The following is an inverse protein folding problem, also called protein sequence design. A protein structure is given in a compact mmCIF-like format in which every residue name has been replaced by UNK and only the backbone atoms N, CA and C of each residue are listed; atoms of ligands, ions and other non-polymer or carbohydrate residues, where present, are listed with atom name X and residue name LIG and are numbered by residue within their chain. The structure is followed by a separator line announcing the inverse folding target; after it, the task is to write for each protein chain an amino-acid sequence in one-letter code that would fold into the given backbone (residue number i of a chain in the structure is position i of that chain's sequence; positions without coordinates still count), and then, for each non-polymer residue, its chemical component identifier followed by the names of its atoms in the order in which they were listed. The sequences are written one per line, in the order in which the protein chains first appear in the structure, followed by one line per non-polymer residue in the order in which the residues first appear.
data_IF_410683105648
#
_entry.id   IF_410683105648
#
_cell.length_a   1.000
_cell.length_b   1.000
_cell.length_c   1.000
_cell.angle_alpha   90.00
_cell.angle_beta   90.00
_cell.angle_gamma   90.00
#
_symmetry.space_group_name_H-M   'P 1'
#
loop_
_entity.id
_entity.type
_entity.pdbx_description
1 polymer ?
#
# COMPACT_ATOMS: atom_id res chain seq x y z
N UNK A 1 58.07 -4.39 -8.28
CA UNK A 1 57.44 -4.33 -6.64
C UNK A 1 56.85 -2.83 -6.32
N UNK A 2 57.42 -2.03 -6.53
CA UNK A 2 56.93 -0.39 -6.25
C UNK A 2 55.51 0.34 -6.96
N UNK A 3 55.26 -0.02 -8.18
CA UNK A 3 53.84 0.18 -8.71
C UNK A 3 52.73 -0.02 -8.04
N UNK A 4 52.60 -1.57 -7.20
CA UNK A 4 51.41 -2.00 -6.71
C UNK A 4 50.98 -1.03 -4.91
N UNK A 5 52.41 -0.84 -4.63
CA UNK A 5 51.92 -0.35 -3.06
C UNK A 5 51.48 1.26 -3.07
N UNK A 6 51.91 2.10 -4.46
CA UNK A 6 51.64 3.45 -4.92
C UNK A 6 50.38 3.33 -5.13
N UNK A 7 49.54 2.04 -6.01
CA UNK A 7 48.45 2.48 -6.05
C UNK A 7 47.33 2.20 -4.93
N UNK A 8 47.76 1.02 -3.81
CA UNK A 8 47.32 0.91 -2.79
C UNK A 8 47.20 2.17 -1.77
N UNK A 9 48.08 2.98 -1.73
CA UNK A 9 48.19 4.18 -1.00
C UNK A 9 47.19 5.41 -1.12
N UNK A 10 47.10 5.61 -2.83
CA UNK A 10 46.36 6.20 -3.30
C UNK A 10 44.60 5.85 -3.07
N UNK A 11 44.95 4.97 -3.54
CA UNK A 11 43.34 4.02 -3.14
C UNK A 11 42.65 4.31 -1.83
N UNK A 12 43.87 4.01 -0.67
CA UNK A 12 43.02 4.59 0.64
C UNK A 12 43.15 6.02 0.92
N UNK A 13 43.88 6.77 0.32
CA UNK A 13 43.86 8.51 0.26
C UNK A 13 42.57 8.78 0.00
N UNK A 14 42.11 8.31 -1.35
CA UNK A 14 40.65 8.34 -2.12
C UNK A 14 39.61 8.10 -1.00
N UNK A 15 39.70 6.99 -0.51
CA UNK A 15 38.77 6.59 0.17
C UNK A 15 38.52 7.06 1.70
N UNK A 16 39.82 7.51 2.35
CA UNK A 16 39.70 8.75 3.32
C UNK A 16 39.23 9.71 3.34
N UNK A 17 39.65 10.58 1.97
CA UNK A 17 38.79 11.44 1.54
C UNK A 17 37.73 11.60 1.57
N UNK A 18 36.69 10.64 1.09
CA UNK A 18 35.24 10.20 0.77
C UNK A 18 34.75 10.16 1.92
N UNK A 19 34.81 9.58 3.12
CA UNK A 19 34.85 9.20 4.24
C UNK A 19 35.14 10.54 5.26
N UNK A 20 35.87 11.14 5.55
CA UNK A 20 36.01 12.70 5.84
C UNK A 20 34.86 13.67 4.92
N UNK A 21 35.01 13.61 3.74
CA UNK A 21 34.06 14.59 3.56
C UNK A 21 32.91 14.07 3.49
N UNK A 22 32.30 12.64 3.56
CA UNK A 22 31.15 12.23 4.17
C UNK A 22 30.60 12.90 5.51
N UNK A 23 31.84 12.79 6.43
CA UNK A 23 31.60 13.15 8.06
C UNK A 23 31.22 14.64 8.21
N UNK A 24 32.29 15.51 7.24
CA UNK A 24 32.15 16.93 7.32
C UNK A 24 30.97 17.22 7.07
N UNK A 25 30.51 16.57 5.81
CA UNK A 25 28.95 17.02 5.17
C UNK A 25 27.44 16.42 6.18
N UNK A 26 27.83 15.33 6.93
CA UNK A 26 27.20 15.18 8.08
C UNK A 26 26.87 15.84 9.61
N UNK A 27 27.91 16.02 9.76
CA UNK A 27 28.09 17.56 10.84
C UNK A 27 27.41 18.94 10.47
N UNK A 28 27.37 19.17 9.21
CA UNK A 28 26.64 20.52 8.94
C UNK A 28 25.30 20.43 8.58
N UNK A 29 24.66 19.17 7.88
CA UNK A 29 23.39 18.91 7.81
C UNK A 29 22.51 18.95 8.45
N UNK A 30 21.26 19.78 8.60
CA UNK A 30 20.49 20.16 10.07
C UNK A 30 19.43 19.14 10.04
N UNK A 31 19.19 18.44 9.14
CA UNK A 31 18.44 16.89 9.10
C UNK A 31 19.18 15.76 8.67
N UNK A 32 19.55 14.67 9.52
CA UNK A 32 19.77 13.63 9.07
C UNK A 32 18.95 12.25 9.54
N UNK A 33 19.10 11.18 8.60
CA UNK A 33 18.35 9.64 8.90
C UNK A 33 19.72 8.73 8.64
N UNK A 34 20.46 8.07 9.95
CA UNK A 34 20.76 7.13 9.55
C UNK A 34 22.17 7.80 9.31
N UNK A 35 22.46 9.27 9.63
CA UNK A 35 24.06 9.72 9.31
C UNK A 35 23.72 10.09 7.77
N UNK A 36 22.57 10.08 7.22
CA UNK A 36 22.77 10.53 5.77
C UNK A 36 21.84 11.56 5.94
N UNK A 37 22.26 12.95 5.20
CA UNK A 37 21.77 14.14 4.72
C UNK A 37 20.49 13.60 4.70
N UNK A 38 19.40 14.58 5.01
CA UNK A 38 17.95 14.55 4.14
C UNK A 38 17.83 16.41 3.38
N UNK A 39 17.16 16.70 2.26
CA UNK A 39 17.09 17.71 1.79
C UNK A 39 16.27 17.85 1.67
N UNK A 40 15.99 19.59 1.50
CA UNK A 40 14.65 19.94 1.99
C UNK A 40 13.68 19.68 0.88
N UNK A 41 13.79 19.50 -0.65
CA UNK A 41 13.12 18.84 -1.47
C UNK A 41 12.99 17.32 -0.87
N UNK A 42 13.07 16.59 -0.92
CA UNK A 42 13.39 15.53 -0.49
C UNK A 42 11.80 15.58 0.64
N UNK A 43 12.10 16.41 1.97
CA UNK A 43 11.16 16.28 2.97
C UNK A 43 9.97 17.17 2.71
N UNK A 44 10.14 18.18 1.10
CA UNK A 44 8.58 18.42 0.30
C UNK A 44 8.16 17.59 0.06
N UNK A 45 8.91 16.10 -0.46
CA UNK A 45 7.42 14.96 -1.40
C UNK A 45 7.24 14.45 0.17
N UNK A 46 7.20 14.83 1.36
CA UNK A 46 6.31 13.89 2.56
C UNK A 46 5.77 15.35 2.92
N UNK A 47 5.53 16.63 2.68
CA UNK A 47 4.65 17.72 3.18
C UNK A 47 5.48 17.90 4.01
N UNK A 48 6.63 18.12 4.54
CA UNK A 48 7.65 18.45 5.43
C UNK A 48 7.65 17.62 6.66
N UNK A 49 6.71 16.10 6.64
CA UNK A 49 6.67 14.92 7.38
C UNK A 49 8.08 14.60 7.65
N UNK A 50 8.44 14.69 9.03
CA UNK A 50 9.72 13.81 9.39
C UNK A 50 9.65 12.43 9.33
N UNK A 51 8.15 12.29 9.94
CA UNK A 51 7.64 10.96 10.03
C UNK A 51 7.72 10.06 8.72
N UNK A 52 7.13 10.61 7.81
CA UNK A 52 6.97 9.43 6.26
C UNK A 52 8.12 10.39 5.48
N UNK A 53 9.48 10.83 6.13
CA UNK A 53 10.46 11.06 5.16
C UNK A 53 11.32 9.73 6.29
N UNK A 54 11.29 9.57 6.87
CA UNK A 54 12.10 8.35 7.88
C UNK A 54 11.64 6.84 7.12
N UNK A 55 9.81 7.06 6.87
CA UNK A 55 9.62 5.48 6.81
C UNK A 55 9.70 5.49 5.40
N UNK A 56 10.05 6.35 4.14
CA UNK A 56 10.43 6.00 2.90
C UNK A 56 12.03 5.91 3.37
N UNK A 57 12.59 6.70 3.80
CA UNK A 57 14.25 6.51 3.74
C UNK A 57 14.85 4.46 4.08
N UNK A 58 13.79 4.05 4.84
CA UNK A 58 13.93 3.31 5.54
C UNK A 58 13.57 1.28 4.64
N UNK A 59 12.18 2.44 3.90
CA UNK A 59 12.08 0.81 2.48
C UNK A 59 13.37 1.59 1.31
N UNK A 60 13.63 2.80 1.11
CA UNK A 60 14.56 2.63 0.01
C UNK A 60 15.70 1.57 0.72
N UNK A 61 17.19 2.34 2.21
CA UNK A 61 17.40 1.47 2.55
C UNK A 61 17.52 -0.50 2.58
N UNK A 62 15.99 -0.70 3.25
CA UNK A 62 16.47 -2.33 3.04
C UNK A 62 16.41 -2.78 1.74
N UNK A 63 15.58 -2.03 0.98
CA UNK A 63 15.43 -3.01 -0.73
C UNK A 63 17.19 -2.46 -1.23
N UNK A 64 17.75 -2.12 -0.82
CA UNK A 64 19.35 -1.58 -0.58
C UNK A 64 19.97 -2.71 -0.22
N UNK A 65 20.12 -2.69 0.52
CA UNK A 65 20.72 -4.00 1.65
C UNK A 65 20.28 -4.90 1.31
N UNK A 66 19.24 -5.38 0.43
CA UNK A 66 18.67 -6.68 0.39
C UNK A 66 19.15 -6.51 -1.53
N UNK A 67 20.27 -5.91 -1.76
CA UNK A 67 20.54 -5.95 -3.29
C UNK A 67 19.31 -5.66 -4.30
N UNK A 68 17.75 -5.26 -3.79
CA UNK A 68 17.04 -5.07 -4.73
C UNK A 68 16.96 -3.69 -5.53
N UNK A 69 17.40 -2.84 -5.30
CA UNK A 69 17.86 -1.16 -5.87
C UNK A 69 19.45 -0.76 -5.00
N UNK A 70 19.86 0.56 -5.83
CA UNK A 70 20.28 1.55 -5.04
C UNK A 70 19.85 1.72 -3.66
N UNK A 71 20.76 2.33 -3.28
CA UNK A 71 20.29 3.70 -2.24
C UNK A 71 19.66 4.76 -2.35
N UNK A 72 19.02 5.43 -1.87
CA UNK A 72 18.71 6.71 -1.82
C UNK A 72 19.67 7.78 -2.41
N UNK A 73 19.47 8.32 -3.32
CA UNK A 73 20.02 9.94 -3.92
C UNK A 73 19.28 10.60 -4.70
N UNK A 74 18.86 12.50 -4.39
CA UNK A 74 18.35 13.42 -4.66
C UNK A 74 19.10 13.29 -5.96
N UNK A 75 20.32 13.43 -6.59
CA UNK A 75 20.75 13.42 -7.74
C UNK A 75 20.35 12.44 -8.58
N UNK A 76 20.82 11.53 -7.92
CA UNK A 76 20.73 10.07 -9.06
C UNK A 76 18.70 10.18 -9.22
N UNK A 77 17.40 9.84 -8.36
CA UNK A 77 16.66 10.41 -8.61
C UNK A 77 16.29 11.66 -9.93
N UNK A 78 16.76 12.20 -9.56
CA UNK A 78 16.25 13.69 -10.86
C UNK A 78 17.05 13.54 -12.14
N UNK A 79 18.72 12.50 -12.15
CA UNK A 79 18.89 12.14 -13.58
C UNK A 79 18.21 11.14 -14.15
N UNK A 80 17.76 9.95 -13.19
CA UNK A 80 17.17 8.70 -14.03
C UNK A 80 15.69 9.29 -14.29
N UNK A 81 14.78 10.44 -13.56
CA UNK A 81 13.42 10.95 -14.15
C UNK A 81 13.82 11.50 -15.45
N UNK A 82 15.22 12.49 -15.42
CA UNK A 82 14.86 13.47 -16.98
C UNK A 82 15.46 11.75 -17.90
N UNK A 83 15.93 11.01 -17.60
CA UNK A 83 15.95 9.97 -18.54
C UNK A 83 14.60 8.89 -18.97
N UNK A 84 13.55 9.33 -17.87
CA UNK A 84 11.91 8.22 -18.07
C UNK A 84 11.65 9.11 -18.83
N UNK A 85 11.72 10.43 -18.51
CA UNK A 85 10.87 11.86 -19.32
C UNK A 85 10.86 11.74 -21.01
N UNK A 86 12.51 11.36 -21.20
CA UNK A 86 13.08 11.28 -22.33
C UNK A 86 12.40 10.05 -23.16
N UNK A 87 12.83 9.28 -22.73
CA UNK A 87 12.07 7.64 -23.25
C UNK A 87 10.54 7.52 -23.27
N UNK A 88 10.13 8.44 -22.16
CA UNK A 88 8.37 8.39 -22.53
C UNK A 88 7.89 8.99 -24.01
N UNK A 89 9.08 10.90 -23.95
CA UNK A 89 8.27 11.38 -24.94
C UNK A 89 8.72 10.69 -26.32
N UNK A 90 9.87 9.78 -26.36
CA UNK A 90 10.27 9.13 -27.61
C UNK A 90 9.27 8.00 -27.55
N UNK A 91 8.95 7.11 -26.91
CA UNK A 91 7.97 6.22 -27.29
C UNK A 91 6.31 7.04 -27.60
N UNK A 92 6.21 7.89 -27.18
CA UNK A 92 5.11 8.39 -27.21
C UNK A 92 5.06 9.45 -28.79
N UNK A 93 6.20 10.04 -29.19
CA UNK A 93 6.30 10.56 -30.42
C UNK A 93 6.53 9.04 -31.61
N UNK A 94 6.88 8.13 -31.22
CA UNK A 94 6.87 6.60 -32.08
C UNK A 94 5.49 6.28 -31.84
N UNK A 95 4.33 6.51 -31.68
CA UNK A 95 3.29 5.75 -31.08
C UNK A 95 2.76 4.81 -30.92
N UNK A 96 4.10 5.09 -29.68
CA UNK A 96 3.84 3.65 -28.63
C UNK A 96 2.85 3.64 -27.44
N UNK A 97 2.73 2.43 -26.89
CA UNK A 97 1.46 2.74 -25.65
C UNK A 97 2.23 2.96 -24.35
N UNK A 98 2.12 3.89 -23.97
CA UNK A 98 2.19 4.58 -22.59
C UNK A 98 1.03 4.35 -21.49
N UNK A 99 1.48 3.15 -20.38
CA UNK A 99 0.79 3.52 -18.98
C UNK A 99 1.28 4.39 -18.20
N UNK A 100 0.17 5.41 -17.45
CA UNK A 100 0.95 6.71 -16.80
C UNK A 100 0.53 7.82 -17.43
N UNK A 101 1.57 9.10 -16.66
CA UNK A 101 1.60 10.32 -17.04
C UNK A 101 2.63 10.25 -18.38
N UNK A 102 2.59 11.16 -19.72
CA UNK A 102 4.08 11.82 -20.56
C UNK A 102 5.51 12.08 -19.79
N UNK A 103 4.98 12.72 -18.58
CA UNK A 103 6.34 13.46 -18.34
C UNK A 103 5.97 12.92 -16.33
N UNK A 104 6.78 12.50 -15.75
CA UNK A 104 6.86 12.88 -14.44
C UNK A 104 6.80 14.09 -14.15
N UNK A 105 6.61 14.58 -13.16
CA UNK A 105 6.82 14.94 -11.87
C UNK A 105 8.40 14.48 -10.88
N UNK A 106 9.04 14.81 -10.64
CA UNK A 106 10.10 14.41 -9.01
C UNK A 106 9.23 13.95 -8.28
N UNK A 107 8.17 14.26 -7.80
CA UNK A 107 7.54 14.13 -6.46
C UNK A 107 6.13 12.43 -7.44
N UNK A 108 6.12 12.53 -8.21
CA UNK A 108 4.95 10.97 -8.97
C UNK A 108 6.52 10.26 -9.13
N UNK A 109 7.58 10.66 -10.00
CA UNK A 109 8.86 9.73 -9.68
C UNK A 109 9.28 8.90 -8.48
N UNK A 110 9.22 9.99 -7.94
CA UNK A 110 9.39 9.75 -6.39
C UNK A 110 8.81 8.34 -5.56
N UNK A 111 7.51 8.82 -5.87
CA UNK A 111 6.54 7.91 -5.40
C UNK A 111 6.41 6.46 -6.10
N UNK A 112 6.49 6.48 -7.59
CA UNK A 112 6.80 5.33 -8.27
C UNK A 112 7.75 4.25 -7.59
N UNK A 113 8.66 4.75 -7.56
CA UNK A 113 9.60 4.16 -7.79
C UNK A 113 9.47 3.41 -5.63
N UNK A 114 9.45 4.56 -4.94
CA UNK A 114 9.33 3.81 -3.60
C UNK A 114 7.95 2.50 -3.67
N UNK A 115 7.06 2.87 -4.15
CA UNK A 115 6.06 1.90 -4.60
C UNK A 115 6.87 0.80 -4.93
N UNK A 116 7.11 0.84 -5.72
CA UNK A 116 7.97 -0.64 -6.56
C UNK A 116 8.82 -1.04 -5.65
N UNK A 117 9.66 -0.43 -4.89
CA UNK A 117 10.76 -1.17 -3.72
C UNK A 117 9.67 -2.01 -2.51
N UNK A 118 8.71 -1.45 -2.24
CA UNK A 118 8.01 -2.17 -1.41
C UNK A 118 7.03 -3.35 -2.21
N UNK A 119 7.01 -3.03 -2.88
CA UNK A 119 6.34 -4.66 -3.82
C UNK A 119 7.57 -5.66 -3.97
N UNK A 120 8.83 -4.81 -4.55
CA UNK A 120 10.18 -5.74 -4.34
C UNK A 120 9.98 -6.66 -2.81
N UNK A 121 9.68 -5.59 -2.14
CA UNK A 121 10.17 -5.64 -0.51
C UNK A 121 9.54 -7.49 -0.17
N UNK A 122 7.74 -7.02 -0.03
CA UNK A 122 6.49 -7.60 -0.03
C UNK A 122 6.87 -9.12 -1.23
N UNK A 123 7.17 -8.98 -2.25
CA UNK A 123 7.65 -10.08 -3.19
C UNK A 123 8.72 -11.23 -2.46
N UNK A 124 9.80 -10.45 -1.86
CA UNK A 124 10.92 -11.41 -1.32
C UNK A 124 10.64 -11.73 0.20
N UNK A 125 9.58 -11.24 0.41
CA UNK A 125 8.90 -12.43 1.91
C UNK A 125 8.31 -12.53 1.86
N UNK A 126 7.44 -13.45 0.49
CA UNK A 126 6.93 -14.50 0.10
C UNK A 126 7.40 -15.31 -0.15
N UNK A 127 8.62 -14.78 -1.13
CA UNK A 127 9.87 -16.21 -1.40
C UNK A 127 10.51 -17.10 -0.42
N UNK A 128 10.74 -16.13 0.10
CA UNK A 128 11.56 -16.44 2.12
C UNK A 128 10.57 -17.23 2.39
N UNK A 129 8.78 -17.55 2.76
CA UNK A 129 7.97 -17.70 3.35
C UNK A 129 7.67 -19.48 2.70
N UNK A 130 7.35 -20.49 4.30
CA UNK A 130 6.81 -21.24 3.85
C UNK A 130 5.40 -21.56 3.42
N UNK A 131 5.07 -22.25 3.20
CA UNK A 131 3.61 -22.89 2.53
C UNK A 131 3.19 -23.17 3.86
N UNK A 132 4.03 -23.41 5.12
CA UNK A 132 3.22 -23.71 5.99
C UNK A 132 2.77 -22.69 7.22
N UNK A 133 3.41 -21.51 7.06
CA UNK A 133 3.65 -20.54 7.64
C UNK A 133 1.97 -19.79 6.89
N UNK A 134 2.24 -19.93 6.19
CA UNK A 134 0.40 -18.72 5.22
C UNK A 134 -0.63 -19.88 5.59
N UNK A 135 -0.70 -21.01 5.50
CA UNK A 135 -1.60 -21.73 6.16
C UNK A 135 -2.26 -21.52 7.68
N UNK A 136 -0.82 -21.40 8.77
CA UNK A 136 -0.92 -21.20 9.90
C UNK A 136 -1.62 -19.67 9.70
N UNK A 137 -1.36 -18.82 9.39
CA UNK A 137 -1.69 -17.32 9.08
C UNK A 137 -3.31 -17.61 8.63
N UNK A 138 -3.50 -17.99 7.39
CA UNK A 138 -5.18 -18.35 7.42
C UNK A 138 -6.00 -18.85 8.32
N UNK A 139 -5.29 -19.80 9.14
CA UNK A 139 -6.07 -20.59 10.24
C UNK A 139 -6.15 -19.21 11.38
N UNK A 140 -5.48 -19.12 11.87
CA UNK A 140 -5.62 -17.80 13.10
C UNK A 140 -6.34 -16.24 12.56
N UNK A 141 -6.64 -16.11 11.02
CA UNK A 141 -7.27 -15.28 10.56
C UNK A 141 -8.70 -15.47 9.48
N UNK A 142 -8.88 -16.87 9.80
CA UNK A 142 -10.28 -17.20 9.20
C UNK A 142 -11.57 -16.33 8.79
N UNK A 143 -11.58 -15.27 9.74
CA UNK A 143 -12.34 -14.41 9.80
C UNK A 143 -12.58 -13.42 8.79
N UNK A 144 -11.46 -13.56 8.36
CA UNK A 144 -11.32 -12.24 7.09
C UNK A 144 -11.23 -13.39 5.64
N UNK A 145 -11.61 -14.38 5.36
CA UNK A 145 -12.08 -14.92 4.60
C UNK A 145 -13.10 -15.99 4.70
N UNK A 146 -14.16 -15.18 4.87
CA UNK A 146 -15.59 -15.96 4.84
C UNK A 146 -16.53 -15.20 3.44
N UNK A 147 -17.31 -15.92 2.81
CA UNK A 147 -18.12 -15.72 2.43
C UNK A 147 -19.27 -14.90 3.11
N UNK A 148 -19.68 -13.22 2.45
CA UNK A 148 -21.15 -12.97 2.88
C UNK A 148 -22.20 -14.01 3.22
N UNK A 149 -22.65 -13.20 4.65
CA UNK A 149 -23.61 -14.19 5.13
C UNK A 149 -24.86 -13.95 4.13
N UNK A 150 -25.75 -15.41 3.66
CA UNK A 150 -26.98 -15.53 3.08
C UNK A 150 -28.00 -14.79 3.92
N UNK A 151 -28.82 -13.54 3.00
CA UNK A 151 -29.56 -13.05 3.44
C UNK A 151 -31.12 -13.16 2.97
N UNK A 152 -31.88 -13.77 3.68
CA UNK A 152 -33.56 -13.70 3.58
C UNK A 152 -34.16 -12.53 3.34
N UNK A 153 -34.60 -11.50 3.33
CA UNK A 153 -35.49 -10.80 3.59
C UNK A 153 -37.33 -10.14 2.78
N UNK A 154 -38.04 -9.77 3.69
CA UNK A 154 -39.07 -9.29 3.18
C UNK A 154 -38.97 -7.49 2.78
N UNK A 155 -39.36 -7.19 1.39
CA UNK A 155 -38.79 -5.56 0.97
C UNK A 155 -40.66 -5.52 0.77
N UNK A 156 -40.98 -4.29 1.47
CA UNK A 156 -41.82 -3.49 1.15
C UNK A 156 -41.48 -2.03 0.96
N UNK A 157 -42.36 -1.72 -0.28
CA UNK A 157 -42.13 -0.19 -0.70
C UNK A 157 -43.78 0.38 -0.20
N UNK A 158 -44.05 1.77 0.36
CA UNK A 158 -45.14 2.53 0.65
C UNK A 158 -45.46 3.84 -0.03
N UNK A 159 -45.99 4.26 -0.29
CA UNK A 159 -46.60 5.76 -1.16
C UNK A 159 -47.73 6.01 -0.50
N UNK A 160 -48.31 7.06 0.10
CA UNK A 160 -48.95 7.79 0.38
C UNK A 160 -49.94 6.96 1.32
N UNK A 161 -49.48 5.92 1.81
CA UNK A 161 -49.58 4.73 2.83
C UNK A 161 -50.61 3.34 2.10
N UNK A 162 -50.43 3.55 0.46
CA UNK A 162 -50.21 2.32 -0.28
C UNK A 162 -49.35 1.55 -0.03
N UNK A 163 -49.29 -0.01 -0.04
CA UNK A 163 -48.33 -0.64 -0.66
C UNK A 163 -48.24 -0.72 -1.96
N UNK A 164 -47.14 -0.22 -3.02
CA UNK A 164 -47.01 -0.22 -4.26
C UNK A 164 -45.82 -0.91 -4.45
N UNK A 165 -45.29 -1.55 -3.93
CA UNK A 165 -44.51 -3.37 -4.06
C UNK A 165 -44.39 -3.91 -2.95
N UNK A 166 -44.70 -5.01 -2.59
CA UNK A 166 -43.84 -6.59 -2.01
C UNK A 166 -43.50 -7.61 -2.38
N UNK A 167 -42.36 -8.06 -1.89
CA UNK A 167 -41.41 -8.99 -2.54
C UNK A 167 -40.66 -9.67 -1.40
N UNK A 168 -39.65 -10.66 -1.72
CA UNK A 168 -38.54 -11.08 -0.99
C UNK A 168 -37.23 -10.80 -2.10
N UNK A 169 -36.43 -10.32 -1.41
CA UNK A 169 -35.31 -10.61 -1.84
C UNK A 169 -33.76 -11.20 -1.07
N UNK A 170 -32.90 -12.03 -1.38
CA UNK A 170 -32.12 -12.21 -1.32
C UNK A 170 -30.80 -11.96 -1.89
N UNK A 171 -29.76 -12.18 -0.48
CA UNK A 171 -28.47 -11.29 -0.73
C UNK A 171 -27.39 -12.49 -0.28
N UNK A 172 -26.65 -12.77 -0.99
CA UNK A 172 -25.67 -13.56 -1.02
C UNK A 172 -24.36 -13.66 -2.04
N UNK A 173 -23.09 -14.16 -1.61
CA UNK A 173 -22.04 -13.63 -2.19
C UNK A 173 -22.01 -13.58 -3.61
N UNK A 174 -22.55 -14.42 -4.63
CA UNK A 174 -22.92 -13.66 -5.83
C UNK A 174 -23.66 -13.24 -6.46
N UNK A 175 -24.37 -12.43 -5.78
CA UNK A 175 -25.56 -11.60 -5.91
C UNK A 175 -24.85 -9.66 -5.65
N UNK A 176 -24.11 -10.07 -4.56
CA UNK A 176 -22.52 -9.23 -4.74
C UNK A 176 -21.77 -8.03 -5.49
N UNK A 177 -22.13 -8.97 -6.80
CA UNK A 177 -21.18 -8.57 -8.10
C UNK A 177 -21.88 -7.98 -9.04
N UNK A 178 -21.90 -6.63 -8.90
CA UNK A 178 -22.29 -6.39 -10.25
C UNK A 178 -23.53 -5.19 -9.95
N UNK A 179 -23.87 -5.26 -8.26
CA UNK A 179 -24.90 -4.13 -7.76
C UNK A 179 -25.28 -3.15 -8.43
N UNK A 180 -26.02 -2.43 -8.88
CA UNK A 180 -26.74 -1.22 -9.46
C UNK A 180 -26.28 0.04 -7.98
N UNK A 181 -26.04 0.90 -7.97
CA UNK A 181 -26.28 2.01 -6.79
C UNK A 181 -27.84 1.97 -5.88
N UNK A 182 -28.68 1.67 -6.31
CA UNK A 182 -29.34 1.42 -5.49
C UNK A 182 -29.87 0.50 -4.67
N UNK A 183 -28.78 -1.15 -5.17
CA UNK A 183 -29.08 -2.33 -4.93
C UNK A 183 -27.70 -2.28 -4.11
N UNK A 184 -26.65 -1.72 -4.00
CA UNK A 184 -25.58 -1.36 -2.81
C UNK A 184 -26.21 -0.63 -1.91
N UNK A 185 -27.37 0.19 -1.91
CA UNK A 185 -27.80 0.23 -0.69
C UNK A 185 -28.92 -0.06 -0.04
N UNK A 186 -29.59 -1.14 -0.46
CA UNK A 186 -30.09 -2.22 -0.08
C UNK A 186 -29.41 -3.12 0.60
N UNK A 187 -28.42 -3.73 -0.22
CA UNK A 187 -27.60 -4.66 0.32
C UNK A 187 -26.79 -4.15 1.62
N UNK A 188 -26.20 -2.65 2.13
CA UNK A 188 -25.77 -2.48 3.01
C UNK A 188 -26.76 -2.47 4.08
N UNK A 189 -27.93 -1.84 3.83
CA UNK A 189 -29.03 -2.28 5.34
C UNK A 189 -29.46 -3.52 5.36
N UNK A 190 -29.23 -4.48 4.68
CA UNK A 190 -29.26 -6.12 4.70
C UNK A 190 -28.24 -6.74 5.88
N UNK A 191 -27.23 -6.34 5.31
CA UNK A 191 -25.83 -6.41 6.09
C UNK A 191 -26.20 -6.26 7.54
N UNK A 192 -26.43 -4.67 8.14
CA UNK A 192 -26.78 -4.74 8.66
C UNK A 192 -27.90 -5.49 9.90
N UNK A 193 -28.93 -6.30 9.38
CA UNK A 193 -29.55 -6.41 10.00
C UNK A 193 -29.38 -7.89 10.63
N UNK A 194 -30.07 -8.05 11.91
CA UNK A 194 -30.34 -9.83 12.25
C UNK A 194 -31.40 -10.05 12.38
N UNK A 195 -31.40 -11.88 12.52
CA UNK A 195 -32.82 -12.08 11.79
C UNK A 195 -33.43 -12.22 12.66
N UNK A 196 -35.01 -11.54 11.88
CA UNK A 196 -36.39 -10.92 12.68
C UNK A 196 -35.71 -9.60 12.40
N UNK A 197 -35.16 -9.15 12.07
CA UNK A 197 -34.89 -7.21 12.60
C UNK A 197 -35.37 -6.78 11.32
N UNK A 198 -35.65 -5.78 11.42
CA UNK A 198 -36.46 -4.49 10.88
C UNK A 198 -35.81 -3.39 10.15
N UNK A 199 -35.58 -3.08 9.48
CA UNK A 199 -34.67 -1.28 8.98
C UNK A 199 -35.72 -0.71 7.83
N UNK A 200 -36.16 0.69 8.04
CA UNK A 200 -37.54 1.62 7.63
C UNK A 200 -36.15 2.75 7.23
N UNK A 201 -36.70 3.30 6.08
CA UNK A 201 -35.79 4.42 5.68
C UNK A 201 -37.00 4.90 4.46
N UNK A 202 -37.24 5.96 4.28
CA UNK A 202 -37.69 6.91 3.49
C UNK A 202 -37.02 7.30 2.05
N UNK A 203 -37.39 6.84 1.14
CA UNK A 203 -37.32 6.97 -0.74
C UNK A 203 -37.06 7.65 -1.01
N UNK A 204 -35.59 8.39 -2.08
CA UNK A 204 -35.80 9.87 -2.93
C UNK A 204 -37.35 10.47 -2.91
N UNK A 205 -38.16 9.62 -3.38
CA UNK A 205 -39.73 10.27 -3.85
C UNK A 205 -40.97 10.56 -2.88
N UNK A 206 -40.40 10.07 -1.53
CA UNK A 206 -40.59 10.13 -0.25
C UNK A 206 -41.84 8.99 -0.05
N UNK A 207 -41.18 7.90 -0.65
CA UNK A 207 -41.66 6.57 -0.41
C UNK A 207 -41.19 6.04 1.02
N UNK A 208 -42.15 4.89 1.75
CA UNK A 208 -41.58 4.29 2.92
C UNK A 208 -41.31 2.99 2.78
N UNK A 209 -40.13 2.99 2.55
CA UNK A 209 -39.54 1.04 2.43
C UNK A 209 -39.05 0.91 3.84
N UNK A 210 -39.34 -1.15 3.56
CA UNK A 210 -39.17 -1.48 5.08
C UNK A 210 -38.71 -2.76 4.48
N UNK A 211 -37.46 -3.14 4.81
CA UNK A 211 -36.67 -4.21 5.16
C UNK A 211 -37.14 -5.51 6.96
N UNK A 212 -37.75 -6.72 5.95
CA UNK A 212 -37.69 -7.63 7.59
C UNK A 212 -36.58 -8.57 6.80
N UNK A 213 -35.81 -9.01 7.97
CA UNK A 213 -34.79 -10.36 7.52
C UNK A 213 -35.40 -11.29 8.12
N UNK A 214 -35.81 -12.55 7.42
CA UNK A 214 -36.78 -13.48 7.49
C UNK A 214 -35.60 -14.54 8.54
N UNK A 215 -34.31 -14.65 7.55
CA UNK A 215 -33.31 -15.67 7.73
C UNK A 215 -31.86 -14.77 7.25
N UNK A 216 -31.45 -15.64 8.35
CA UNK A 216 -29.70 -15.75 8.50
C UNK A 216 -28.94 -16.49 8.36
N UNK A 217 -28.31 -17.01 7.04
CA UNK A 217 -27.24 -17.78 7.31
C UNK A 217 -25.72 -17.16 7.29
N UNK A 218 -25.11 -17.65 8.05
CA UNK A 218 -23.52 -17.14 8.20
C UNK A 218 -22.94 -17.71 6.72
N UNK A 219 -22.32 -16.92 6.41
CA UNK A 219 -21.11 -17.18 5.44
C UNK A 219 -20.06 -18.35 5.76
N UNK A 220 -19.73 -19.33 4.74
CA UNK A 220 -18.89 -20.22 4.57
C UNK A 220 -17.34 -19.67 4.77
N UNK A 221 -16.94 -20.71 6.02
CA UNK A 221 -15.30 -19.92 5.74
C UNK A 221 -14.92 -21.19 4.25
N UNK A 222 -14.11 -19.67 3.80
CA UNK A 222 -13.60 -20.26 2.06
C UNK A 222 -12.52 -20.89 2.50
N UNK A 223 -12.34 -21.84 2.02
CA UNK A 223 -10.41 -22.88 1.89
C UNK A 223 -9.58 -21.96 1.30
N UNK A 224 -9.07 -22.32 2.27
CA UNK A 224 -7.79 -21.96 1.73
C UNK A 224 -6.88 -21.90 0.25
N UNK A 225 -6.87 -23.13 -0.26
CA UNK A 225 -6.82 -23.18 -1.76
C UNK A 225 -7.69 -22.10 -2.92
N UNK A 226 -8.80 -21.94 -2.07
CA UNK A 226 -9.59 -20.88 -3.02
C UNK A 226 -8.94 -19.17 -2.90
N UNK A 227 -8.63 -18.89 -1.74
CA UNK A 227 -8.03 -17.89 -1.41
C UNK A 227 -6.44 -17.37 -1.04
N UNK A 228 -5.94 -18.23 -1.61
CA UNK A 228 -4.04 -17.94 -0.95
C UNK A 228 -3.71 -17.31 -1.45
N UNK A 229 -3.83 -16.42 -2.63
CA UNK A 229 -3.31 -15.51 -3.10
C UNK A 229 -3.54 -13.93 -2.41
N UNK A 230 -5.11 -14.03 -2.04
CA UNK A 230 -5.26 -12.72 -0.97
C UNK A 230 -4.81 -13.16 0.17
N UNK A 231 -4.47 -14.45 1.08
CA UNK A 231 -3.53 -14.59 2.39
C UNK A 231 -2.34 -14.32 2.15
N UNK A 232 -1.62 -14.59 1.33
CA UNK A 232 -0.22 -14.54 0.92
C UNK A 232 0.12 -12.83 0.69
N UNK A 233 -0.97 -12.15 -0.32
CA UNK A 233 -0.94 -10.30 -0.54
C UNK A 233 -0.98 -9.84 1.41
N UNK A 234 -1.85 -10.16 2.05
CA UNK A 234 -2.48 -9.67 3.49
C UNK A 234 -1.27 -10.13 4.56
N UNK A 235 -0.74 -11.61 4.46
CA UNK A 235 0.93 -11.68 5.11
C UNK A 235 1.66 -11.32 4.91
N UNK A 236 2.18 -11.18 3.43
CA UNK A 236 3.21 -10.35 2.99
C UNK A 236 2.77 -8.48 3.39
N UNK A 237 2.21 -7.83 3.56
CA UNK A 237 1.56 -6.79 4.18
C UNK A 237 2.09 -6.64 5.62
N UNK A 238 1.49 -7.43 6.23
CA UNK A 238 1.72 -7.32 7.78
C UNK A 238 3.28 -7.58 8.41
N UNK A 239 3.76 -8.50 7.32
CA UNK A 239 5.33 -8.93 7.60
C UNK A 239 5.77 -7.91 7.28
N UNK A 240 5.98 -6.64 6.11
CA UNK A 240 6.53 -6.05 5.81
C UNK A 240 6.44 -4.79 6.44
N UNK A 241 4.95 -4.67 7.36
CA UNK A 241 4.91 -3.44 8.09
C UNK A 241 5.29 -3.80 9.67
N UNK A 242 5.71 -4.61 10.02
CA UNK A 242 5.89 -5.08 11.13
C UNK A 242 7.63 -5.16 11.36
N UNK A 243 7.96 -5.37 9.88
CA UNK A 243 9.53 -5.32 9.87
C UNK A 243 9.81 -4.15 9.67
N UNK A 244 9.77 -3.55 9.07
CA UNK A 244 9.83 -1.59 8.69
C UNK A 244 9.35 -1.00 10.01
N UNK A 245 8.19 -1.22 10.98
CA UNK A 245 8.38 -0.78 12.07
C UNK A 245 9.40 -1.00 13.10
N UNK A 246 9.95 -1.68 13.45
CA UNK A 246 11.56 -2.36 13.33
C UNK A 246 12.54 -1.53 13.21
N UNK A 247 12.48 -1.11 11.74
CA UNK A 247 13.57 -0.80 11.33
C UNK A 247 13.36 0.84 11.26
N UNK A 248 12.30 1.19 11.45
CA UNK A 248 12.16 2.69 11.97
C UNK A 248 12.48 2.85 13.44
N UNK A 249 12.13 1.99 14.58
CA UNK A 249 12.08 2.15 15.70
C UNK A 249 13.90 2.12 16.46
N UNK A 250 14.76 1.44 14.67
CA UNK A 250 16.50 1.28 15.38
C UNK A 250 16.96 2.46 14.23
N UNK A 251 16.28 3.53 14.01
CA UNK A 251 16.25 4.72 12.47
C UNK A 251 17.27 5.45 13.71
N UNK A 252 18.65 5.54 13.87
CA UNK A 252 18.92 7.12 14.41
C UNK A 252 18.84 8.71 13.48
N UNK A 253 17.98 9.18 13.73
CA UNK A 253 17.22 10.57 13.81
C UNK A 253 18.17 11.62 14.38
N UNK A 254 18.70 12.70 13.71
CA UNK A 254 19.57 13.52 13.75
C UNK A 254 18.30 15.16 13.50
N UNK A 255 17.72 15.81 14.13
CA UNK A 255 16.98 17.19 13.71
C UNK A 255 17.78 18.18 14.56
N UNK A 256 17.96 19.12 13.92
CA UNK A 256 18.81 20.53 14.59
C UNK A 256 18.41 21.91 14.21
N UNK A 257 16.97 21.75 13.18
CA UNK A 257 16.29 22.78 12.51
C UNK A 257 15.99 23.59 13.52
N UNK A 258 15.06 22.64 14.89
CA UNK A 258 14.52 23.87 15.89
C UNK A 258 15.49 24.16 16.63
N UNK A 259 17.13 24.89 16.43
CA UNK A 259 17.25 25.21 17.05
C UNK A 259 17.68 26.97 17.25
#
# INVERSE_FOLDING_TARGET
MFKRRTCLAVFAAVVMIFILAKQLNEEKAPLTVNGDPVSEEELAFHDGSLERTVRSREIWSWAAEGGMADEFSYDDLIQSLENENRERKKLQSEGGVLYGPVEYTPLQYYRRLTGERERMLRTRILEETDSSELIRYYETHQENYMDVDTIEAEYTIRQEGRTIYEGNVVLEAESMRGLSESDEKLAEHLLQLEEGGQYRWTGKNGEDKLLHCVRREKGRVIPFEEVAGAVADQYAAERFEQELTKRIADCKVSDRRQK
#
